data_IF_646066425037
#
_entry.id   IF_646066425037
#
_cell.length_a   1.000
_cell.length_b   1.000
_cell.length_c   1.000
_cell.angle_alpha   90.00
_cell.angle_beta   90.00
_cell.angle_gamma   90.00
#
_symmetry.space_group_name_H-M   'P 1'
#
loop_
_entity.id
_entity.type
_entity.pdbx_description
1 polymer ?
#
# COMPACT_ATOMS: atom_id res chain seq x y z
N UNK A 1 -8.89 -2.27 20.61
CA UNK A 1 -8.96 -2.13 19.18
C UNK A 1 -9.15 -0.54 19.49
N UNK A 2 -9.75 -0.36 20.31
CA UNK A 2 -10.31 1.44 20.62
C UNK A 2 -8.86 2.09 21.00
N UNK A 3 -8.32 1.88 21.89
CA UNK A 3 -6.34 2.26 22.20
C UNK A 3 -5.72 2.35 20.76
N UNK A 4 -5.68 1.61 19.93
CA UNK A 4 -4.52 1.93 18.84
C UNK A 4 -5.49 3.05 17.92
N UNK A 5 -6.66 3.18 17.56
CA UNK A 5 -6.91 4.48 17.15
C UNK A 5 -6.86 6.17 17.90
N UNK A 6 -6.92 5.54 19.17
CA UNK A 6 -6.97 7.00 19.43
C UNK A 6 -5.77 7.75 20.03
N UNK A 7 -4.69 6.32 20.18
CA UNK A 7 -3.07 6.68 20.60
C UNK A 7 -2.47 6.02 19.26
N UNK A 8 -2.25 4.81 19.35
CA UNK A 8 -1.93 4.27 18.29
C UNK A 8 -1.49 5.23 16.70
N UNK A 9 -2.62 5.13 16.02
CA UNK A 9 -2.97 6.05 14.94
C UNK A 9 -2.70 7.61 14.84
N UNK A 10 -2.59 8.28 15.54
CA UNK A 10 -2.16 9.72 15.32
C UNK A 10 -1.05 9.77 15.79
N UNK A 11 -0.16 8.83 16.40
CA UNK A 11 1.23 8.91 16.97
C UNK A 11 1.98 8.37 16.00
N UNK A 12 1.51 7.34 15.18
CA UNK A 12 2.34 6.31 13.71
C UNK A 12 2.15 7.32 12.74
N UNK A 13 0.96 8.09 12.59
CA UNK A 13 0.49 9.40 11.47
C UNK A 13 1.21 10.79 11.87
N UNK A 14 1.29 10.83 13.04
CA UNK A 14 2.75 12.12 13.30
C UNK A 14 3.89 12.08 13.01
N UNK A 15 4.55 10.81 13.72
CA UNK A 15 5.83 10.56 13.40
C UNK A 15 6.37 10.44 11.71
N UNK A 16 5.33 9.94 11.30
CA UNK A 16 5.52 9.88 9.61
C UNK A 16 5.95 10.69 9.06
N UNK A 17 4.58 11.94 8.88
CA UNK A 17 4.62 13.31 9.03
C UNK A 17 5.90 14.06 9.51
N UNK A 18 6.40 13.87 10.29
CA UNK A 18 7.80 14.17 11.14
C UNK A 18 8.52 13.80 10.39
N UNK A 19 8.96 12.45 9.99
CA UNK A 19 10.31 12.09 9.32
C UNK A 19 9.96 12.58 8.07
N UNK A 20 8.95 12.93 7.55
CA UNK A 20 9.26 13.47 5.99
C UNK A 20 9.28 14.92 6.60
N UNK A 21 8.92 15.75 7.32
CA UNK A 21 9.15 16.96 7.20
C UNK A 21 10.86 17.02 7.70
N UNK A 22 11.92 16.18 8.24
CA UNK A 22 12.90 16.27 8.48
C UNK A 22 13.38 15.96 7.22
N UNK A 23 13.58 15.89 6.40
CA UNK A 23 14.23 15.69 5.12
C UNK A 23 14.68 16.90 4.71
N UNK A 24 16.09 17.01 4.18
CA UNK A 24 16.39 18.19 3.52
C UNK A 24 17.02 19.00 5.38
N UNK A 25 17.49 20.70 4.94
CA UNK A 25 18.11 21.36 5.90
C UNK A 25 16.26 21.97 7.01
N UNK A 26 14.98 21.28 6.71
CA UNK A 26 14.31 22.21 7.45
C UNK A 26 13.62 21.32 8.98
N UNK A 27 13.32 21.68 9.60
CA UNK A 27 12.34 20.45 10.99
C UNK A 27 11.06 21.40 11.28
N UNK A 28 9.38 20.81 11.30
CA UNK A 28 8.96 21.30 11.99
C UNK A 28 8.71 20.72 13.11
N UNK A 29 7.77 21.77 14.05
CA UNK A 29 8.39 21.17 15.66
C UNK A 29 6.95 20.13 16.55
N UNK A 30 7.82 19.58 16.51
CA UNK A 30 7.22 18.22 17.01
C UNK A 30 6.35 18.30 17.88
N UNK A 31 5.96 19.25 18.86
CA UNK A 31 4.95 19.40 19.74
C UNK A 31 3.77 19.78 19.16
N UNK A 32 3.51 20.48 18.37
CA UNK A 32 2.77 21.37 17.40
C UNK A 32 2.37 20.67 16.04
N UNK A 33 3.03 19.58 15.68
CA UNK A 33 2.83 18.80 14.56
C UNK A 33 2.12 17.48 15.19
N UNK A 34 2.76 16.89 16.23
CA UNK A 34 1.95 15.64 17.01
C UNK A 34 0.98 16.05 17.88
N UNK A 35 0.82 17.11 18.43
CA UNK A 35 -0.67 18.15 19.08
C UNK A 35 -1.58 17.93 17.84
N UNK A 36 -1.62 18.40 16.63
CA UNK A 36 -2.35 18.51 15.78
C UNK A 36 -2.94 16.99 15.09
N UNK A 37 -2.03 15.99 15.03
CA UNK A 37 -2.67 14.65 14.63
C UNK A 37 -3.42 13.83 15.76
N UNK A 38 -3.10 14.33 17.59
CA UNK A 38 -3.79 13.87 18.09
C UNK A 38 -5.11 14.59 18.31
N UNK A 39 -5.38 16.00 18.13
CA UNK A 39 -6.41 16.81 18.41
C UNK A 39 -7.37 16.23 17.19
N UNK A 40 -7.11 16.05 16.14
CA UNK A 40 -8.09 15.17 14.94
C UNK A 40 -8.24 13.77 15.16
N UNK A 41 -7.91 13.08 15.96
CA UNK A 41 -7.74 11.69 16.09
C UNK A 41 -9.22 11.68 16.32
N UNK A 42 -9.41 12.15 18.00
CA UNK A 42 -11.28 11.64 18.29
C UNK A 42 -12.28 12.29 17.48
N UNK A 43 -12.19 13.12 16.56
CA UNK A 43 -13.16 13.78 15.81
C UNK A 43 -13.47 12.78 14.27
N UNK A 44 -12.53 11.43 14.23
CA UNK A 44 -12.59 11.15 13.21
C UNK A 44 -12.63 9.22 13.61
N UNK A 45 -12.95 9.10 14.96
CA UNK A 45 -12.63 7.94 15.67
C UNK A 45 -13.18 6.66 15.10
N UNK A 46 -13.05 5.89 14.87
CA UNK A 46 -13.42 4.29 14.49
C UNK A 46 -13.85 4.06 12.48
N UNK A 47 -13.33 5.47 12.06
CA UNK A 47 -13.54 5.59 10.52
C UNK A 47 -12.37 5.02 9.95
N UNK A 48 -12.11 4.55 8.96
CA UNK A 48 -11.18 4.04 7.79
C UNK A 48 -10.44 5.08 7.29
N UNK A 49 -11.24 5.80 6.69
CA UNK A 49 -10.95 7.33 6.14
C UNK A 49 -9.98 8.53 7.41
N UNK A 50 -10.06 7.90 8.68
CA UNK A 50 -9.45 9.09 9.43
C UNK A 50 -7.79 9.41 9.43
N UNK A 51 -7.06 8.11 8.96
CA UNK A 51 -5.86 8.68 7.92
C UNK A 51 -5.59 9.46 7.61
N UNK A 52 -6.46 9.95 6.64
CA UNK A 52 -6.02 11.21 5.60
C UNK A 52 -6.06 12.71 6.22
N UNK A 53 -7.16 13.05 7.39
CA UNK A 53 -7.27 14.37 7.80
C UNK A 53 -6.62 14.58 9.00
N UNK A 54 -6.52 13.22 9.90
CA UNK A 54 -5.04 13.43 10.51
C UNK A 54 -3.51 13.79 9.57
N UNK A 55 -3.36 13.40 8.88
CA UNK A 55 -1.99 13.50 8.15
C UNK A 55 -2.02 14.64 7.22
N UNK A 56 -3.58 15.20 6.84
CA UNK A 56 -3.44 16.40 6.60
C UNK A 56 -3.29 17.10 7.16
N UNK A 57 -3.60 17.57 9.09
CA UNK A 57 -3.68 18.29 9.76
C UNK A 57 -2.08 18.32 10.27
N UNK A 58 -1.47 17.16 10.30
CA UNK A 58 -0.34 17.18 10.74
C UNK A 58 0.70 17.82 9.86
N UNK A 59 0.44 17.78 8.56
CA UNK A 59 1.60 18.32 7.23
C UNK A 59 0.98 19.42 6.96
N UNK A 60 0.02 19.94 7.07
CA UNK A 60 -0.09 21.53 6.98
C UNK A 60 0.25 22.49 8.20
N UNK A 61 0.21 21.73 9.54
CA UNK A 61 0.78 22.41 10.89
C UNK A 61 2.56 21.97 11.13
N UNK A 62 2.84 21.13 10.44
CA UNK A 62 4.72 20.95 10.24
C UNK A 62 4.88 21.88 9.05
N UNK A 63 4.10 22.41 7.99
CA UNK A 63 4.30 23.36 6.84
C UNK A 63 4.34 24.77 7.81
N UNK A 64 3.02 25.16 8.02
CA UNK A 64 3.16 26.24 9.13
C UNK A 64 4.12 26.78 10.12
N UNK A 65 5.02 25.41 10.78
CA UNK A 65 5.85 25.57 11.99
C UNK A 65 7.32 25.14 11.88
N UNK A 66 7.62 25.92 10.59
CA UNK A 66 9.20 25.04 9.76
C UNK A 66 10.05 26.01 10.40
N UNK A 67 10.97 24.99 10.69
CA UNK A 67 12.90 25.64 11.30
C UNK A 67 13.40 25.49 10.73
N UNK A 68 14.59 26.07 11.02
CA UNK A 68 15.92 25.84 10.17
C UNK A 68 16.62 24.52 10.80
N UNK A 69 16.92 23.78 10.17
CA UNK A 69 17.80 23.05 11.26
C UNK A 69 19.52 23.91 11.25
N UNK A 70 19.95 24.24 12.45
CA UNK A 70 21.51 25.19 13.41
C UNK A 70 22.15 23.86 12.58
N UNK A 71 22.82 24.66 12.28
CA UNK A 71 23.99 24.33 11.23
C UNK A 71 25.15 22.97 12.03
N UNK A 72 24.55 22.16 11.82
CA UNK A 72 24.72 20.37 12.89
C UNK A 72 26.30 20.58 12.78
N UNK A 73 26.78 20.71 14.22
CA UNK A 73 28.29 20.44 14.58
C UNK A 73 28.60 18.82 14.42
N UNK A 74 30.03 18.75 13.39
CA UNK A 74 29.72 17.42 13.17
C UNK A 74 29.22 15.89 13.93
N UNK A 75 28.43 15.36 13.64
CA UNK A 75 28.11 13.89 14.58
C UNK A 75 29.00 13.08 14.56
N UNK A 76 29.72 12.86 15.35
CA UNK A 76 30.12 11.31 15.98
C UNK A 76 29.94 10.18 14.71
N UNK A 77 30.86 9.99 14.03
CA UNK A 77 31.06 8.71 13.09
C UNK A 77 29.79 7.60 13.89
N UNK A 78 30.08 7.07 14.99
CA UNK A 78 29.49 5.94 15.53
C UNK A 78 27.94 6.19 15.47
N UNK A 79 27.27 7.79 15.58
CA UNK A 79 26.08 8.05 16.03
C UNK A 79 25.10 7.71 14.11
N UNK A 80 26.21 7.49 13.44
CA UNK A 80 25.55 7.59 12.10
C UNK A 80 25.20 6.31 12.22
N UNK A 81 26.70 5.72 12.00
CA UNK A 81 26.91 4.47 12.20
C UNK A 81 25.87 3.35 12.52
N UNK A 82 25.17 3.87 13.84
CA UNK A 82 23.94 3.43 14.80
C UNK A 82 23.03 3.71 14.20
N UNK A 83 22.65 4.94 13.69
CA UNK A 83 21.49 5.29 12.82
C UNK A 83 20.72 4.23 11.65
N UNK A 84 22.11 3.89 11.00
CA UNK A 84 22.03 3.34 9.96
C UNK A 84 22.07 1.67 10.07
N UNK A 85 22.65 1.52 11.63
CA UNK A 85 22.35 -0.22 11.44
C UNK A 85 20.67 -0.21 12.25
N UNK A 86 20.25 1.01 12.83
CA UNK A 86 18.54 0.81 13.01
C UNK A 86 17.93 1.00 11.72
N UNK A 87 18.13 1.35 10.88
CA UNK A 87 17.55 1.77 9.67
C UNK A 87 17.48 0.28 8.63
N UNK A 88 18.86 -0.42 8.95
CA UNK A 88 18.90 -1.45 8.19
C UNK A 88 17.50 -2.46 8.68
N UNK A 89 18.37 -2.53 10.37
CA UNK A 89 17.52 -3.47 11.34
C UNK A 89 15.80 -3.41 10.41
N UNK A 90 15.47 -2.13 11.02
CA UNK A 90 14.02 -1.81 10.56
C UNK A 90 13.40 -2.10 8.87
N UNK A 91 14.12 -2.31 7.98
CA UNK A 91 14.23 -2.33 6.97
C UNK A 91 14.01 -4.38 6.46
N UNK A 92 15.11 -4.16 7.50
CA UNK A 92 15.27 -6.21 6.55
C UNK A 92 14.53 -6.76 7.93
N UNK A 93 14.15 -6.43 8.83
CA UNK A 93 13.18 -7.28 9.98
C UNK A 93 11.87 -7.47 9.47
N UNK A 94 10.67 -6.55 8.67
CA UNK A 94 9.76 -7.16 8.77
C UNK A 94 10.00 -8.12 7.03
N UNK A 95 10.73 -7.46 6.37
CA UNK A 95 11.45 -8.66 5.16
C UNK A 95 11.24 -10.14 5.53
N UNK A 96 12.45 -10.26 6.41
CA UNK A 96 12.80 -10.91 6.96
C UNK A 96 11.93 -12.41 7.49
N UNK A 97 10.98 -11.59 8.63
CA UNK A 97 9.51 -12.15 9.12
C UNK A 97 8.56 -12.52 8.00
N UNK A 98 8.41 -11.40 6.37
CA UNK A 98 7.68 -12.40 5.76
C UNK A 98 7.95 -13.10 5.21
N UNK A 99 9.14 -13.26 4.59
CA UNK A 99 9.99 -14.90 3.84
C UNK A 99 9.68 -15.71 5.54
N UNK A 100 10.02 -15.90 6.34
CA UNK A 100 10.14 -16.61 7.21
C UNK A 100 8.28 -17.23 7.70
N UNK A 101 7.62 -16.52 7.47
CA UNK A 101 6.35 -16.65 7.74
C UNK A 101 5.59 -17.38 6.35
N UNK A 102 6.45 -17.24 5.29
CA UNK A 102 5.96 -17.46 3.73
C UNK A 102 6.06 -18.85 4.04
N UNK A 103 8.13 -19.33 4.27
CA UNK A 103 8.48 -20.78 4.31
C UNK A 103 7.92 -21.44 4.85
N UNK A 104 7.20 -20.75 6.18
CA UNK A 104 6.43 -21.48 6.96
C UNK A 104 5.01 -22.01 6.73
N UNK A 105 4.35 -21.27 6.14
CA UNK A 105 2.85 -21.86 5.55
C UNK A 105 3.17 -22.52 4.17
N UNK A 106 3.95 -22.39 3.43
CA UNK A 106 4.71 -23.59 2.76
C UNK A 106 4.65 -25.25 3.04
N UNK A 107 5.67 -24.88 3.91
CA UNK A 107 6.15 -25.90 4.96
C UNK A 107 5.13 -26.79 5.55
N UNK A 108 3.85 -25.66 5.91
CA UNK A 108 2.50 -26.40 6.26
C UNK A 108 1.69 -26.98 5.32
N UNK A 109 1.65 -26.49 4.32
CA UNK A 109 0.93 -27.14 2.87
C UNK A 109 1.77 -28.34 2.49
N UNK A 110 3.06 -28.41 2.81
CA UNK A 110 3.59 -29.88 2.15
C UNK A 110 3.65 -30.78 3.49
N UNK A 111 3.20 -30.60 4.80
CA UNK A 111 3.13 -31.31 5.45
C UNK A 111 1.77 -31.81 5.41
N UNK A 112 0.83 -31.17 5.62
CA UNK A 112 -0.59 -31.60 5.57
C UNK A 112 -0.55 -32.63 3.98
N UNK A 113 0.28 -32.70 3.04
CA UNK A 113 0.06 -33.39 1.56
C UNK A 113 0.85 -34.72 2.15
N UNK A 114 1.80 -34.11 3.06
CA UNK A 114 3.21 -35.40 3.22
C UNK A 114 1.49 -36.53 4.61
N UNK A 115 0.95 -35.62 5.41
CA UNK A 115 0.19 -36.09 6.25
C UNK A 115 -0.66 -36.94 5.56
N UNK A 116 -1.54 -36.37 4.33
CA UNK A 116 -2.43 -37.05 3.57
C UNK A 116 -1.97 -38.07 2.96
N UNK A 117 -0.96 -38.26 2.16
CA UNK A 117 -0.23 -39.61 1.82
C UNK A 117 0.04 -40.33 2.65
N UNK A 118 0.60 -39.96 4.02
CA UNK A 118 1.02 -41.14 4.15
C UNK A 118 -0.18 -42.15 5.24
N UNK A 119 -1.23 -41.02 5.17
CA UNK A 119 -2.31 -42.10 5.83
C UNK A 119 -3.05 -43.03 4.93
N UNK A 120 -2.66 -43.05 4.03
CA UNK A 120 -2.56 -44.02 2.33
C UNK A 120 -1.82 -45.16 2.70
N UNK A 121 -0.40 -45.26 3.33
CA UNK A 121 0.50 -46.54 3.67
C UNK A 121 -0.60 -47.02 5.54
N UNK A 122 -1.83 -46.95 5.87
CA UNK A 122 -2.41 -47.51 7.07
C UNK A 122 -2.45 -48.86 7.23
N UNK A 123 -1.97 -49.94 6.16
CA UNK A 123 -1.78 -50.90 6.10
C UNK A 123 -0.80 -51.66 7.35
N UNK A 124 0.54 -50.49 7.06
CA UNK A 124 1.42 -50.53 9.04
C UNK A 124 1.21 -49.61 9.69
N UNK A 125 0.42 -49.47 10.88
CA UNK A 125 0.37 -48.16 11.73
C UNK A 125 1.30 -48.06 12.43
N UNK A 126 2.47 -48.89 12.48
CA UNK A 126 3.60 -48.54 13.22
C UNK A 126 4.72 -47.65 12.39
N UNK A 127 4.69 -48.49 11.28
CA UNK A 127 5.68 -47.56 10.62
C UNK A 127 4.88 -46.03 9.87
N UNK A 128 3.47 -45.99 9.60
CA UNK A 128 3.04 -44.91 9.65
C UNK A 128 3.39 -44.08 10.45
N UNK A 129 2.94 -44.34 11.89
CA UNK A 129 3.29 -43.26 12.97
C UNK A 129 4.87 -43.25 12.97
N UNK A 130 5.66 -43.94 13.00
CA UNK A 130 7.08 -43.44 12.93
C UNK A 130 7.61 -42.56 11.67
N UNK A 131 7.24 -42.25 10.32
CA UNK A 131 7.24 -41.61 9.40
C UNK A 131 6.76 -40.00 9.59
N UNK A 132 5.48 -40.18 9.59
CA UNK A 132 4.91 -39.13 10.29
C UNK A 132 5.31 -38.34 11.53
N UNK A 133 5.72 -38.96 12.48
CA UNK A 133 6.69 -38.57 13.46
C UNK A 133 8.03 -37.46 12.66
N UNK A 134 8.86 -38.49 12.10
CA UNK A 134 10.29 -38.09 11.78
C UNK A 134 9.65 -37.17 10.80
N UNK A 135 9.03 -37.40 9.51
CA UNK A 135 8.99 -35.83 8.84
C UNK A 135 8.03 -34.91 9.75
N UNK A 136 6.99 -35.07 10.01
CA UNK A 136 6.32 -34.14 10.19
C UNK A 136 6.96 -33.02 12.06
N UNK A 137 7.43 -33.83 13.02
CA UNK A 137 8.49 -32.78 13.88
C UNK A 137 8.93 -31.71 14.32
N UNK A 138 10.16 -31.50 12.92
CA UNK A 138 10.90 -30.80 12.21
C UNK A 138 9.50 -29.29 12.13
N UNK A 139 8.33 -29.83 11.57
CA UNK A 139 7.34 -28.42 11.33
C UNK A 139 6.54 -27.94 12.31
N UNK A 140 6.50 -29.09 13.18
CA UNK A 140 5.75 -28.66 14.29
C UNK A 140 6.34 -27.53 15.36
N UNK A 141 8.01 -28.28 15.54
CA UNK A 141 8.93 -27.89 16.19
C UNK A 141 8.81 -26.17 15.56
N UNK A 142 9.05 -25.57 14.59
CA UNK A 142 9.07 -24.60 13.49
C UNK A 142 7.90 -23.79 14.01
N UNK A 143 6.92 -24.68 13.89
CA UNK A 143 5.58 -23.68 14.44
C UNK A 143 5.48 -23.06 15.98
N UNK A 144 5.99 -23.80 16.82
CA UNK A 144 6.08 -23.68 17.91
C UNK A 144 7.28 -22.60 18.15
N UNK A 145 8.42 -22.73 17.19
CA UNK A 145 9.32 -21.41 17.49
C UNK A 145 8.42 -19.88 17.00
N UNK A 146 7.68 -20.25 15.76
CA UNK A 146 6.98 -19.04 14.94
C UNK A 146 6.29 -18.61 15.93
N UNK A 147 5.69 -19.11 16.32
CA UNK A 147 4.32 -18.85 16.91
C UNK A 147 3.51 -18.88 16.42
N UNK A 148 2.07 -19.67 17.03
CA UNK A 148 0.75 -19.52 15.85
C UNK A 148 0.36 -18.65 14.86
N UNK A 149 1.07 -18.57 13.74
CA UNK A 149 0.80 -17.86 12.76
C UNK A 149 -0.74 -17.19 12.41
N UNK A 150 -1.66 -17.27 13.80
CA UNK A 150 -2.40 -16.20 13.49
C UNK A 150 -2.76 -14.91 12.89
N UNK A 151 -2.21 -15.30 11.68
CA UNK A 151 -2.51 -14.47 10.53
C UNK A 151 -3.68 -14.55 9.82
N UNK A 152 -4.51 -13.96 11.15
CA UNK A 152 -6.06 -13.81 11.31
C UNK A 152 -6.90 -13.53 10.17
N UNK A 153 -7.65 -13.83 9.38
CA UNK A 153 -8.27 -13.06 7.85
C UNK A 153 -8.91 -11.91 8.21
N UNK A 154 -9.13 -11.62 9.70
CA UNK A 154 -9.48 -10.04 10.24
C UNK A 154 -8.75 -9.32 10.04
N UNK A 155 -7.65 -9.31 9.89
CA UNK A 155 -6.30 -8.25 9.39
C UNK A 155 -6.39 -8.36 7.93
N UNK A 156 -6.36 -9.63 6.61
CA UNK A 156 -6.71 -9.43 5.65
C UNK A 156 -7.85 -8.50 5.20
N UNK A 157 -8.90 -8.87 6.09
CA UNK A 157 -10.37 -8.53 5.78
C UNK A 157 -10.18 -6.66 5.53
N UNK A 158 -9.84 -6.02 7.02
CA UNK A 158 -9.47 -4.70 6.31
C UNK A 158 -8.25 -3.96 5.43
N UNK A 159 -7.43 -4.57 5.01
CA UNK A 159 -6.82 -4.64 3.45
C UNK A 159 -7.74 -4.50 2.65
N UNK A 160 -8.19 -5.96 2.49
CA UNK A 160 -9.42 -5.56 1.10
C UNK A 160 -10.08 -4.58 1.03
N UNK A 161 -10.94 -4.32 2.37
CA UNK A 161 -11.34 -2.96 2.22
C UNK A 161 -10.95 -2.09 1.50
N UNK A 162 -9.41 -1.42 2.18
CA UNK A 162 -8.20 -0.16 1.74
C UNK A 162 -8.12 -0.55 0.14
N UNK A 163 -8.13 -1.76 -0.71
CA UNK A 163 -7.72 -2.31 -1.61
C UNK A 163 -9.23 -1.81 -2.77
N UNK A 164 -9.83 -2.10 -2.44
CA UNK A 164 -11.59 -1.86 -2.95
C UNK A 164 -11.46 -0.24 -3.12
N UNK A 165 -11.50 0.31 -1.91
CA UNK A 165 -11.35 1.55 -2.06
C UNK A 165 -10.33 2.09 -2.41
N UNK A 166 -9.30 2.15 -2.92
CA UNK A 166 -8.28 2.43 -3.43
C UNK A 166 -8.55 2.26 -4.98
N UNK A 167 -9.38 0.90 -5.46
CA UNK A 167 -9.74 0.71 -6.87
C UNK A 167 -10.76 1.16 -7.42
N UNK A 168 -11.67 1.68 -6.11
CA UNK A 168 -12.77 2.55 -6.72
C UNK A 168 -12.76 4.03 -7.15
N UNK A 169 -11.51 4.27 -6.67
CA UNK A 169 -10.63 5.96 -7.68
C UNK A 169 -10.25 5.24 -8.75
N UNK A 170 -9.96 4.22 -9.08
CA UNK A 170 -9.27 4.20 -10.26
C UNK A 170 -10.60 3.90 -11.10
N UNK A 171 -11.58 3.58 -11.13
CA UNK A 171 -12.79 3.02 -11.71
C UNK A 171 -13.55 4.24 -12.01
N UNK A 172 -13.80 5.05 -11.28
CA UNK A 172 -13.97 6.25 -11.67
C UNK A 172 -13.39 7.15 -12.59
N UNK A 173 -11.99 7.31 -12.38
CA UNK A 173 -11.16 7.92 -12.79
C UNK A 173 -11.17 7.22 -14.57
N UNK A 174 -11.66 5.87 -14.50
CA UNK A 174 -11.50 5.30 -15.71
C UNK A 174 -13.15 5.98 -16.28
N UNK A 175 -14.05 5.78 -15.43
CA UNK A 175 -15.43 6.09 -16.19
C UNK A 175 -15.22 7.84 -17.03
N UNK A 176 -14.73 8.63 -15.90
CA UNK A 176 -14.14 10.15 -16.31
C UNK A 176 -13.62 9.93 -18.06
N UNK A 177 -12.23 9.19 -18.00
CA UNK A 177 -11.74 9.12 -19.11
C UNK A 177 -12.88 8.50 -20.13
N UNK A 178 -13.73 6.89 -20.38
CA UNK A 178 -14.89 7.42 -21.40
C UNK A 178 -15.58 8.60 -21.91
N UNK A 179 -15.87 9.03 -20.76
CA UNK A 179 -17.03 9.80 -20.72
C UNK A 179 -15.65 11.30 -21.53
N UNK A 180 -14.63 11.32 -21.34
CA UNK A 180 -13.79 12.42 -22.13
C UNK A 180 -13.75 11.79 -23.51
N UNK A 181 -14.06 10.61 -23.74
CA UNK A 181 -13.81 10.43 -25.39
C UNK A 181 -14.80 10.23 -26.04
N UNK A 182 -15.78 10.41 -25.38
CA UNK A 182 -17.55 10.22 -25.66
C UNK A 182 -18.22 8.60 -25.29
N UNK A 183 -17.23 7.81 -25.39
CA UNK A 183 -17.31 6.35 -25.42
C UNK A 183 -18.02 5.95 -24.57
N UNK A 184 -18.58 4.66 -24.40
CA UNK A 184 -19.52 3.58 -23.33
C UNK A 184 -18.58 2.78 -22.69
N UNK A 185 -18.78 2.73 -21.67
CA UNK A 185 -17.29 1.91 -20.76
C UNK A 185 -17.78 0.25 -21.00
N UNK A 186 -16.24 -0.02 -21.49
CA UNK A 186 -16.36 -1.16 -22.07
C UNK A 186 -15.61 -1.37 -23.78
N UNK A 187 -15.96 0.11 -24.44
CA UNK A 187 -15.27 0.34 -25.47
C UNK A 187 -14.55 -0.75 -26.22
N UNK A 188 -13.81 -0.61 -27.36
CA UNK A 188 -13.03 -2.03 -27.84
C UNK A 188 -11.47 -1.27 -27.78
N UNK A 189 -10.46 -1.54 -27.52
CA UNK A 189 -9.52 -0.59 -27.64
C UNK A 189 -9.48 0.18 -29.13
N UNK A 190 -9.87 -0.75 -30.51
CA UNK A 190 -9.90 -0.29 -31.69
C UNK A 190 -11.46 1.26 -31.57
N UNK A 191 -11.89 1.20 -31.38
CA UNK A 191 -12.86 2.22 -30.75
C UNK A 191 -12.69 3.20 -30.13
N UNK A 192 -11.47 2.95 -29.05
CA UNK A 192 -11.16 3.80 -28.57
C UNK A 192 -9.98 4.70 -28.89
N UNK A 193 -8.70 3.70 -30.13
CA UNK A 193 -7.82 4.80 -31.21
C UNK A 193 -8.46 5.18 -32.20
N UNK A 194 -10.20 4.85 -32.48
CA UNK A 194 -10.43 5.31 -33.63
C UNK A 194 -11.18 6.86 -33.21
N UNK A 195 -11.32 6.72 -31.76
CA UNK A 195 -12.62 8.35 -31.72
C UNK A 195 -11.35 9.07 -30.99
N UNK A 196 -10.27 8.68 -30.42
CA UNK A 196 -9.01 9.73 -30.21
C UNK A 196 -8.83 10.28 -31.29
N UNK A 197 -8.60 9.18 -32.55
CA UNK A 197 -7.60 10.24 -33.70
C UNK A 197 -8.47 11.34 -34.66
N UNK A 198 -10.10 10.87 -33.92
CA UNK A 198 -10.84 11.48 -34.83
C UNK A 198 -11.23 13.00 -33.87
N UNK A 199 -11.21 12.81 -32.40
CA UNK A 199 -11.27 13.88 -31.89
C UNK A 199 -9.76 14.98 -31.93
N UNK A 200 -8.60 14.37 -31.64
CA UNK A 200 -8.00 15.46 -32.06
C UNK A 200 -7.27 16.18 -33.36
N UNK A 201 -7.96 15.87 -34.60
CA UNK A 201 -8.09 16.53 -35.45
C UNK A 201 -9.36 17.59 -35.50
N UNK A 202 -10.79 17.41 -34.96
CA UNK A 202 -10.99 18.23 -34.81
C UNK A 202 -10.55 19.32 -33.31
N UNK A 203 -9.82 18.99 -32.37
CA UNK A 203 -9.47 19.81 -31.34
C UNK A 203 -8.01 20.07 -31.87
N UNK A 204 -7.37 20.11 -32.87
CA UNK A 204 -6.01 20.44 -32.83
C UNK A 204 -6.04 22.03 -32.64
N UNK A 205 -4.67 22.22 -32.01
CA UNK A 205 -4.51 23.80 -32.10
C UNK A 205 -4.19 24.61 -33.39
N UNK A 206 -3.63 23.50 -34.36
CA UNK A 206 -3.54 24.76 -35.66
C UNK A 206 -4.63 24.58 -36.50
N UNK A 207 -5.98 24.44 -36.13
CA UNK A 207 -6.95 24.24 -36.99
C UNK A 207 -7.78 25.25 -36.33
N UNK A 208 -7.96 25.28 -34.84
CA UNK A 208 -8.22 26.30 -33.93
C UNK A 208 -7.83 27.17 -33.44
N UNK A 209 -7.45 27.83 -34.29
CA UNK A 209 -6.52 29.37 -34.25
C UNK A 209 -7.45 30.55 -33.14
N UNK A 210 -8.47 30.36 -33.81
CA UNK A 210 -9.15 31.54 -32.54
C UNK A 210 -9.58 31.33 -31.25
N UNK A 211 -9.71 29.90 -30.76
CA UNK A 211 -9.92 29.44 -29.46
C UNK A 211 -9.07 28.36 -29.19
N UNK A 212 -7.35 28.81 -29.01
CA UNK A 212 -6.46 27.92 -28.91
C UNK A 212 -6.60 27.52 -27.15
N UNK A 213 -6.80 28.36 -26.33
CA UNK A 213 -6.84 27.65 -24.59
C UNK A 213 -7.99 26.57 -24.68
N UNK A 214 -9.45 26.32 -25.22
CA UNK A 214 -9.87 25.69 -25.03
C UNK A 214 -9.71 24.47 -25.74
N UNK A 215 -9.17 24.51 -26.76
CA UNK A 215 -8.32 23.41 -28.10
C UNK A 215 -7.67 23.19 -26.90
N UNK A 216 -6.65 23.44 -26.78
CA UNK A 216 -5.77 23.01 -26.20
C UNK A 216 -5.50 22.23 -24.59
N UNK A 217 -7.01 22.90 -23.96
CA UNK A 217 -7.32 22.01 -22.85
C UNK A 217 -7.81 20.78 -22.89
N UNK A 218 -9.05 21.09 -24.52
CA UNK A 218 -9.66 20.08 -24.75
C UNK A 218 -8.84 18.80 -25.46
N UNK A 219 -7.66 19.06 -26.04
CA UNK A 219 -6.63 18.69 -26.84
C UNK A 219 -5.88 17.38 -25.30
N UNK A 220 -5.38 18.32 -24.58
CA UNK A 220 -4.82 17.55 -23.39
C UNK A 220 -5.55 16.60 -22.44
N UNK A 221 -6.85 17.41 -22.02
CA UNK A 221 -7.97 16.03 -21.36
C UNK A 221 -8.13 14.71 -22.47
N UNK A 222 -8.37 14.93 -23.64
CA UNK A 222 -8.25 13.89 -24.60
C UNK A 222 -6.98 12.56 -24.85
N UNK A 223 -5.67 13.38 -24.94
CA UNK A 223 -4.97 12.61 -25.02
C UNK A 223 -4.18 12.01 -23.33
N UNK A 224 -4.93 12.65 -22.50
CA UNK A 224 -4.80 12.11 -20.90
C UNK A 224 -5.67 11.01 -20.75
N UNK A 225 -6.99 10.88 -21.10
CA UNK A 225 -7.95 9.76 -21.58
C UNK A 225 -7.07 8.91 -22.16
N UNK A 226 -7.13 9.37 -23.34
CA UNK A 226 -6.66 7.71 -24.41
C UNK A 226 -5.21 7.04 -23.48
N UNK A 227 -4.48 7.73 -23.20
CA UNK A 227 -3.06 7.15 -22.42
C UNK A 227 -3.34 6.32 -21.43
N UNK A 228 -4.22 6.66 -20.46
CA UNK A 228 -5.22 6.09 -19.10
C UNK A 228 -5.81 4.83 -19.88
N UNK A 229 -6.82 4.57 -20.83
CA UNK A 229 -7.08 3.39 -21.30
C UNK A 229 -6.78 2.58 -22.51
N UNK A 230 -5.63 3.45 -22.98
CA UNK A 230 -4.81 2.29 -23.91
C UNK A 230 -3.67 1.50 -22.67
N UNK A 231 -3.68 1.52 -21.92
CA UNK A 231 -3.00 0.71 -20.54
C UNK A 231 -3.85 -0.59 -20.71
N UNK A 232 -2.99 -1.68 -21.04
CA UNK A 232 -4.11 -3.27 -20.69
C UNK A 232 -4.15 -3.29 -18.89
N UNK A 233 -5.76 -3.68 -19.00
CA UNK A 233 -6.11 -3.44 -17.59
C UNK A 233 -5.69 -4.99 -16.58
N UNK A 234 -4.83 -4.86 -15.64
CA UNK A 234 -4.11 -5.80 -14.95
C UNK A 234 -5.36 -6.61 -14.69
N UNK A 235 -5.51 -7.56 -14.66
CA UNK A 235 -6.43 -8.73 -14.33
C UNK A 235 -6.23 -8.89 -13.16
N UNK A 236 -7.45 -8.30 -12.02
CA UNK A 236 -7.63 -7.93 -10.69
C UNK A 236 -7.04 -9.94 -10.56
N UNK A 237 -6.08 -10.04 -9.61
CA UNK A 237 -5.30 -11.44 -9.16
C UNK A 237 -6.73 -11.86 -7.78
N UNK A 238 -7.09 -12.65 -8.36
CA UNK A 238 -8.34 -13.08 -7.40
C UNK A 238 -7.83 -14.44 -6.89
N UNK A 239 -7.09 -13.80 -5.57
CA UNK A 239 -6.65 -14.29 -4.57
C UNK A 239 -7.44 -15.10 -4.07
N UNK A 240 -8.16 -16.38 -4.83
CA UNK A 240 -9.19 -17.26 -3.93
C UNK A 240 -8.13 -18.59 -3.70
#
# INVERSE_FOLDING_TARGET
>A
MANFYIVGLPLAVGLGVLLVATVGNQTSDFKNTLGAAFLMSPVFYGRPIAILPISLAASITAQKHRRYKASAESETISLRLYRLGLAYLAFTGPLAYSVLCNTAATLSYVAETLGSFLSWFSFFPLLGRLLESVFLLPCRILWLLVGDPGFTSRQFQEWEKLYEFVESFQDEKRQLAYQVLGLPEGATNEEIHRTYRDLVKVWHPDHNRHQREEAQRRFLEIQAAYEFLSQPKKPRASWR
#
